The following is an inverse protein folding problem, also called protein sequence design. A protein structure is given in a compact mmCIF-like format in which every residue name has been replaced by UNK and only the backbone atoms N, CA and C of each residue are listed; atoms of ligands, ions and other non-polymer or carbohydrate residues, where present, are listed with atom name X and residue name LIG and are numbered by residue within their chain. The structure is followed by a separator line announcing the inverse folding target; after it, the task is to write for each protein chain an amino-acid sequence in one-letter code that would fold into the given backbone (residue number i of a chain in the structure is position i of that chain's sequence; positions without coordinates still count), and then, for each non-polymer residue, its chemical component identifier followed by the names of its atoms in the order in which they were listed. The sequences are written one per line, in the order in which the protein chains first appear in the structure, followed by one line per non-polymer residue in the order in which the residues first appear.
data_IF_281211009661
#
_entry.id   IF_281211009661
#
_cell.length_a   1.000
_cell.length_b   1.000
_cell.length_c   1.000
_cell.angle_alpha   90.00
_cell.angle_beta   90.00
_cell.angle_gamma   90.00
#
_symmetry.space_group_name_H-M   'P 1'
#
loop_
_entity.id
_entity.type
_entity.pdbx_description
1 polymer ?
#
# COMPACT_ATOMS: atom_id res chain seq x y z
N UNK A 1 -34.06 2.24 25.35
CA UNK A 1 -32.91 1.95 25.31
C UNK A 1 -32.64 1.57 23.63
N UNK A 2 -31.90 2.65 23.34
CA UNK A 2 -31.34 2.59 21.71
C UNK A 2 -29.69 1.83 21.89
N UNK A 3 -29.50 0.81 21.54
CA UNK A 3 -28.54 -0.18 21.19
C UNK A 3 -27.46 0.63 19.81
N UNK A 4 -26.98 1.36 20.06
CA UNK A 4 -26.16 2.11 19.47
C UNK A 4 -25.03 0.59 19.18
N UNK A 5 -25.14 0.18 17.94
CA UNK A 5 -24.51 -0.91 17.20
C UNK A 5 -22.84 0.22 16.80
N UNK A 6 -21.81 -0.21 17.40
CA UNK A 6 -20.55 0.37 17.01
C UNK A 6 -20.31 0.09 15.03
N UNK A 7 -20.32 1.09 15.02
CA UNK A 7 -20.07 1.54 13.10
C UNK A 7 -18.60 0.42 12.79
N UNK A 8 -18.86 0.34 12.07
CA UNK A 8 -18.16 -0.89 12.14
C UNK A 8 -16.72 0.03 11.23
N UNK A 9 -15.65 -0.24 11.65
CA UNK A 9 -14.45 1.01 11.15
C UNK A 9 -14.30 0.60 9.34
N UNK A 10 -14.58 1.63 8.92
CA UNK A 10 -14.17 1.52 7.43
C UNK A 10 -12.49 1.66 7.41
N UNK A 11 -11.85 0.94 8.24
CA UNK A 11 -10.23 0.95 8.08
C UNK A 11 -9.67 -0.10 7.76
N UNK A 12 -9.37 -0.41 6.78
CA UNK A 12 -8.22 -1.43 6.01
C UNK A 12 -7.23 -1.85 7.40
N UNK A 13 -6.27 -0.93 7.56
CA UNK A 13 -5.80 -1.16 8.44
C UNK A 13 -6.17 -2.03 9.87
N UNK A 14 -7.06 -1.46 10.32
CA UNK A 14 -7.82 -1.98 11.48
C UNK A 14 -8.51 -3.37 11.48
N UNK A 15 -8.79 -3.46 10.45
CA UNK A 15 -9.40 -4.51 10.07
C UNK A 15 -8.48 -6.24 9.77
N UNK A 16 -7.01 -5.30 9.08
CA UNK A 16 -5.92 -5.88 9.23
C UNK A 16 -5.37 -6.88 10.32
N UNK A 17 -5.19 -5.38 11.25
CA UNK A 17 -4.79 -5.83 12.71
C UNK A 17 -5.54 -6.63 13.40
N UNK A 18 -6.84 -6.77 12.82
CA UNK A 18 -8.00 -7.18 14.15
C UNK A 18 -8.03 -6.29 15.51
N UNK A 19 -8.50 -5.06 15.23
CA UNK A 19 -8.96 -3.74 16.15
C UNK A 19 -9.98 -3.58 15.69
N UNK A 20 -11.10 -3.30 16.52
CA UNK A 20 -11.79 -2.51 17.01
C UNK A 20 -11.69 -0.93 17.10
N UNK A 21 -10.90 -0.19 17.14
CA UNK A 21 -10.79 0.87 18.03
C UNK A 21 -10.39 2.37 17.13
N UNK A 22 -10.94 3.56 17.50
CA UNK A 22 -10.17 4.66 17.18
C UNK A 22 -8.70 4.64 17.58
N UNK A 23 -8.08 4.90 16.40
CA UNK A 23 -6.71 4.78 16.31
C UNK A 23 -6.27 6.27 16.24
N UNK A 24 -5.02 6.67 16.83
CA UNK A 24 -4.21 8.05 16.81
C UNK A 24 -3.57 7.78 15.26
N UNK A 25 -3.79 8.65 14.56
CA UNK A 25 -3.39 9.13 13.28
C UNK A 25 -1.80 8.98 13.04
N UNK A 26 -1.21 9.75 14.35
CA UNK A 26 0.15 9.70 14.40
C UNK A 26 0.60 8.07 13.76
N UNK A 27 -0.21 7.22 14.91
CA UNK A 27 0.69 5.92 14.57
C UNK A 27 0.45 5.07 14.01
N UNK A 28 -0.86 5.45 13.29
CA UNK A 28 -1.15 5.17 11.58
C UNK A 28 -0.27 5.51 10.18
N UNK A 29 0.40 7.07 10.75
CA UNK A 29 1.19 6.99 9.78
C UNK A 29 2.75 6.36 9.85
N UNK A 30 3.21 6.26 10.96
CA UNK A 30 4.03 5.33 11.47
C UNK A 30 4.25 3.63 10.76
N UNK A 31 2.99 3.12 11.25
CA UNK A 31 2.72 1.99 10.66
C UNK A 31 2.90 1.62 9.11
N UNK A 32 1.92 2.79 8.91
CA UNK A 32 2.49 2.83 6.69
C UNK A 32 3.75 3.22 6.59
N UNK A 33 4.33 3.82 7.16
CA UNK A 33 6.04 3.63 6.85
C UNK A 33 7.10 2.44 7.07
N UNK A 34 6.78 2.09 8.00
CA UNK A 34 6.88 0.70 8.36
C UNK A 34 6.59 -0.44 7.18
N UNK A 35 5.58 -0.91 6.94
CA UNK A 35 4.45 -1.49 6.21
C UNK A 35 5.61 -1.17 5.18
N UNK A 36 5.61 -0.02 4.07
CA UNK A 36 6.20 0.47 3.35
C UNK A 36 7.73 -0.15 3.23
N UNK A 37 8.43 0.04 4.26
CA UNK A 37 9.52 -0.55 4.55
C UNK A 37 9.70 -1.76 4.23
N UNK A 38 8.73 -2.58 5.11
CA UNK A 38 8.80 -3.98 4.99
C UNK A 38 9.03 -4.50 3.42
N UNK A 39 7.77 -3.85 2.40
CA UNK A 39 7.66 -4.71 1.17
C UNK A 39 8.46 -3.83 0.39
N UNK A 40 9.29 -3.36 0.64
CA UNK A 40 10.84 -2.80 -0.33
C UNK A 40 11.77 -3.83 0.24
N UNK A 41 11.93 -4.46 1.47
CA UNK A 41 12.59 -5.14 1.55
C UNK A 41 12.12 -6.40 0.97
N UNK A 42 11.10 -6.94 0.41
CA UNK A 42 10.29 -7.89 0.14
C UNK A 42 11.45 -8.18 -1.36
N UNK A 43 10.68 -6.76 -2.11
CA UNK A 43 11.04 -6.31 -3.04
C UNK A 43 12.53 -6.77 -3.30
N UNK A 44 13.49 -6.29 -2.51
CA UNK A 44 14.65 -6.28 -2.58
C UNK A 44 15.34 -6.91 -2.61
N UNK A 45 14.85 -8.59 -1.77
CA UNK A 45 15.28 -9.69 -1.78
C UNK A 45 14.56 -10.98 -2.38
N UNK A 46 13.43 -10.31 -3.60
CA UNK A 46 13.33 -11.10 -4.41
C UNK A 46 14.10 -11.36 -5.80
N UNK A 47 13.81 -11.86 -7.10
CA UNK A 47 14.19 -12.06 -7.94
C UNK A 47 14.10 -10.89 -8.90
N UNK A 48 13.35 -9.81 -8.52
CA UNK A 48 13.03 -8.86 -9.18
C UNK A 48 14.19 -7.64 -9.13
N UNK A 49 14.42 -6.91 -10.12
CA UNK A 49 15.08 -5.41 -10.28
C UNK A 49 14.34 -4.98 -9.59
N UNK A 50 15.14 -4.22 -8.12
CA UNK A 50 14.77 -3.28 -7.75
C UNK A 50 15.55 -1.55 -7.91
N UNK A 51 14.31 -0.94 -8.53
CA UNK A 51 15.23 0.22 -9.29
C UNK A 51 14.80 1.10 -8.61
N UNK A 52 14.78 1.38 -7.19
CA UNK A 52 14.93 2.31 -6.12
C UNK A 52 15.99 2.47 -6.13
N UNK A 53 16.42 4.00 -6.11
CA UNK A 53 17.84 4.23 -5.93
C UNK A 53 18.01 4.19 -3.71
N UNK A 54 19.11 4.89 -3.14
CA UNK A 54 18.97 4.85 -1.73
C UNK A 54 18.22 5.81 -1.03
N UNK A 55 17.69 6.96 -1.97
CA UNK A 55 17.02 8.03 -1.37
C UNK A 55 15.63 7.68 -1.92
N UNK A 56 15.43 6.85 -2.81
CA UNK A 56 13.97 6.57 -3.11
C UNK A 56 12.99 7.98 -3.71
N UNK A 57 14.43 8.93 -3.84
CA UNK A 57 13.74 9.96 -5.10
C UNK A 57 13.92 9.74 -6.31
N UNK A 58 12.78 10.37 -7.16
CA UNK A 58 12.99 10.94 -8.56
C UNK A 58 12.42 12.53 -8.81
N UNK A 59 13.03 12.82 -9.95
CA UNK A 59 12.92 14.53 -10.59
C UNK A 59 11.77 14.15 -11.27
N UNK A 60 10.95 14.91 -10.65
CA UNK A 60 9.78 14.94 -12.17
C UNK A 60 9.19 16.54 -12.26
N UNK A 61 9.46 17.53 -13.52
CA UNK A 61 9.63 18.67 -13.62
C UNK A 61 10.09 19.84 -13.23
N UNK A 62 11.18 18.95 -12.44
CA UNK A 62 12.19 19.90 -11.74
C UNK A 62 12.28 19.93 -10.57
N UNK A 63 10.99 18.98 -9.82
CA UNK A 63 11.20 18.29 -8.36
C UNK A 63 11.44 17.55 -8.00
N UNK A 64 12.05 17.40 -7.22
CA UNK A 64 12.13 15.59 -6.91
C UNK A 64 10.78 15.44 -6.07
N UNK A 65 10.43 13.78 -6.05
CA UNK A 65 9.66 13.30 -5.68
C UNK A 65 9.65 12.16 -4.75
N UNK A 66 9.24 11.87 -4.00
CA UNK A 66 9.40 10.64 -3.06
C UNK A 66 8.54 9.32 -3.70
N UNK A 67 9.20 8.13 -3.92
CA UNK A 67 8.90 6.96 -4.96
C UNK A 67 8.75 5.48 -3.53
N UNK A 68 7.70 5.69 -3.30
CA UNK A 68 7.41 4.15 -2.48
C UNK A 68 7.56 2.89 -2.52
N UNK A 69 7.44 2.06 -3.91
CA UNK A 69 8.08 1.17 -4.43
C UNK A 69 8.41 1.12 -5.86
N UNK A 70 9.04 0.88 -6.69
CA UNK A 70 9.38 0.62 -7.98
C UNK A 70 10.35 -0.78 -8.33
N UNK A 71 9.82 -1.46 -8.90
CA UNK A 71 10.63 -2.47 -9.61
C UNK A 71 10.29 -3.26 -10.64
N UNK A 72 10.53 -4.14 -11.85
CA UNK A 72 10.84 -4.57 -12.87
C UNK A 72 10.84 -6.49 -12.40
N UNK A 73 9.38 -6.85 -12.85
CA UNK A 73 9.18 -7.61 -12.26
C UNK A 73 9.98 -8.92 -13.15
N UNK A 74 10.19 -10.16 -12.19
CA UNK A 74 10.57 -11.17 -12.91
C UNK A 74 10.54 -11.74 -13.92
N UNK A 75 8.67 -12.46 -13.26
CA UNK A 75 7.72 -13.15 -14.66
C UNK A 75 7.46 -12.47 -15.64
N UNK A 76 7.09 -11.12 -15.61
CA UNK A 76 6.87 -10.62 -17.04
C UNK A 76 7.42 -9.77 -17.63
N UNK A 77 8.80 -9.40 -16.81
CA UNK A 77 9.06 -8.17 -16.93
C UNK A 77 8.92 -6.74 -16.78
N UNK A 78 7.79 -6.69 -16.19
CA UNK A 78 6.79 -5.03 -16.26
C UNK A 78 7.46 -3.82 -15.51
N UNK A 79 8.09 -3.30 -15.35
CA UNK A 79 8.04 -1.83 -14.90
C UNK A 79 7.18 -1.40 -14.20
N UNK A 80 6.96 -1.72 -13.09
CA UNK A 80 6.08 -1.33 -11.88
C UNK A 80 6.47 -0.32 -11.43
N UNK A 81 5.72 0.99 -10.77
CA UNK A 81 5.46 1.81 -9.89
C UNK A 81 4.12 1.67 -9.02
N UNK A 82 4.05 1.77 -7.54
CA UNK A 82 3.20 1.71 -6.79
C UNK A 82 3.80 2.80 -5.79
N UNK A 83 2.02 3.51 -5.51
CA UNK A 83 2.15 4.39 -4.48
C UNK A 83 1.62 3.78 -3.48
N UNK A 84 1.99 3.24 -2.34
CA UNK A 84 1.57 2.24 -0.96
C UNK A 84 0.28 3.10 -0.11
N UNK A 85 -0.36 2.87 0.20
CA UNK A 85 -1.58 3.51 0.72
C UNK A 85 -2.11 2.18 1.74
N UNK A 86 -2.26 2.43 3.03
CA UNK A 86 -2.97 1.71 4.05
C UNK A 86 -4.54 2.18 4.08
N UNK A 87 -5.07 2.99 3.19
CA UNK A 87 -6.72 3.33 3.38
C UNK A 87 -6.66 4.05 1.93
N UNK A 88 -8.16 3.96 1.26
CA UNK A 88 -8.61 3.88 0.23
C UNK A 88 -9.56 5.26 0.09
N UNK A 89 -10.22 5.46 1.41
CA UNK A 89 -11.07 6.39 1.97
C UNK A 89 -10.53 7.95 1.31
N UNK A 90 -10.69 8.12 0.35
CA UNK A 90 -10.11 9.42 -0.51
C UNK A 90 -11.63 9.92 -0.96
N UNK A 91 -11.57 11.55 -0.62
CA UNK A 91 -12.40 12.10 -1.65
C UNK A 91 -11.92 12.11 -2.60
N UNK A 92 -12.92 12.72 -3.77
CA UNK A 92 -12.50 13.08 -5.37
C UNK A 92 -10.79 14.05 -5.13
N UNK A 93 -11.38 14.93 -4.76
CA UNK A 93 -10.16 15.61 -4.78
C UNK A 93 -8.45 15.06 -4.80
N UNK A 94 -8.31 14.41 -3.32
CA UNK A 94 -7.00 13.66 -2.92
C UNK A 94 -7.01 12.40 -3.76
N UNK A 95 -8.08 11.74 -4.73
CA UNK A 95 -8.08 11.18 -5.58
C UNK A 95 -7.20 11.39 -6.78
N UNK A 96 -7.52 12.81 -7.36
CA UNK A 96 -6.94 13.44 -8.45
C UNK A 96 -5.49 13.65 -8.15
N UNK A 97 -5.43 14.27 -7.37
CA UNK A 97 -4.21 14.90 -6.84
C UNK A 97 -3.08 13.54 -7.25
N UNK A 98 -3.82 12.78 -6.12
CA UNK A 98 -2.84 11.21 -6.35
C UNK A 98 -2.80 10.88 -7.45
N UNK A 99 -3.75 10.55 -8.48
CA UNK A 99 -3.88 9.83 -9.26
C UNK A 99 -2.84 11.01 -10.35
N UNK A 100 -2.69 12.14 -10.09
CA UNK A 100 -1.54 12.88 -11.29
C UNK A 100 -0.57 12.66 -10.61
N UNK A 101 -0.57 12.45 -9.25
CA UNK A 101 1.03 12.01 -8.82
C UNK A 101 1.59 10.78 -9.58
N UNK A 102 1.03 10.00 -9.27
CA UNK A 102 1.20 8.25 -10.12
C UNK A 102 1.55 8.39 -11.64
N UNK A 103 0.55 9.00 -12.09
CA UNK A 103 0.87 9.58 -13.62
C UNK A 103 2.30 9.97 -13.53
N UNK A 104 2.77 11.30 -13.46
CA UNK A 104 3.77 12.47 -13.66
C UNK A 104 5.08 11.06 -13.09
N UNK A 105 4.96 10.26 -11.87
CA UNK A 105 6.24 9.70 -11.35
C UNK A 105 6.26 8.53 -12.47
N UNK A 106 5.44 7.67 -12.89
CA UNK A 106 5.53 6.86 -13.46
C UNK A 106 6.38 7.14 -14.47
N UNK A 107 5.50 8.36 -15.91
CA UNK A 107 6.14 8.45 -16.66
C UNK A 107 7.82 9.19 -16.86
N UNK A 108 8.08 9.70 -15.46
CA UNK A 108 9.62 10.36 -14.82
C UNK A 108 10.67 9.08 -15.14
N UNK A 109 9.62 7.70 -14.71
CA UNK A 109 10.71 6.32 -13.97
C UNK A 109 10.45 5.35 -15.67
N UNK A 110 9.90 5.93 -16.60
CA UNK A 110 9.43 5.21 -17.80
C UNK A 110 8.53 3.63 -17.28
N UNK A 111 8.53 4.09 -16.10
CA UNK A 111 7.46 2.61 -15.91
C UNK A 111 6.24 2.04 -17.00
N UNK A 112 5.63 1.13 -17.09
CA UNK A 112 4.58 0.75 -17.57
C UNK A 112 3.52 0.67 -17.35
N UNK A 113 3.36 0.06 -15.38
CA UNK A 113 2.29 0.26 -14.99
C UNK A 113 2.58 1.55 -13.55
N UNK A 114 1.53 2.54 -13.47
CA UNK A 114 1.46 3.34 -12.07
C UNK A 114 0.47 2.89 -11.46
N UNK A 115 0.28 2.39 -10.44
CA UNK A 115 -1.01 1.60 -9.59
C UNK A 115 -0.71 2.36 -8.10
N UNK A 116 -1.91 1.99 -7.70
CA UNK A 116 -1.87 1.91 -5.89
C UNK A 116 -1.51 0.71 -5.61
N UNK A 117 -0.70 0.50 -4.35
CA UNK A 117 -0.97 -0.73 -3.52
C UNK A 117 -1.20 -0.60 -2.37
N UNK A 118 -2.03 -1.67 -1.49
CA UNK A 118 -2.54 -1.75 -0.59
C UNK A 118 -1.97 -3.20 0.11
N UNK A 119 -1.06 -2.39 0.94
CA UNK A 119 -0.32 -3.57 2.18
C UNK A 119 -1.15 -4.52 3.23
N UNK A 120 -2.47 -3.66 3.28
CA UNK A 120 -3.36 -3.92 4.52
C UNK A 120 -4.21 -5.14 4.16
N UNK A 121 -4.42 -5.60 2.73
CA UNK A 121 -5.74 -5.98 1.88
C UNK A 121 -5.15 -6.92 1.17
N UNK A 122 -5.98 -8.15 1.49
CA UNK A 122 -5.64 -9.65 0.09
C UNK A 122 -6.43 -9.01 -1.12
N UNK A 123 -7.36 -8.73 -1.30
CA UNK A 123 -7.86 -8.52 -2.60
C UNK A 123 -8.73 -7.37 -2.41
N UNK A 124 -8.63 -6.20 -3.57
CA UNK A 124 -9.42 -4.83 -3.17
C UNK A 124 -10.80 -5.08 -3.11
N UNK A 125 -11.94 -4.24 -2.48
CA UNK A 125 -13.24 -4.92 -2.47
C UNK A 125 -13.77 -4.14 -3.81
N UNK A 126 -14.80 -5.13 -4.47
CA UNK A 126 -15.25 -4.90 -5.98
C UNK A 126 -15.46 -3.13 -6.10
N UNK A 127 -16.33 -2.80 -4.99
CA UNK A 127 -16.81 -1.25 -4.74
C UNK A 127 -15.67 -0.60 -4.96
N UNK A 128 -14.54 -1.05 -4.70
CA UNK A 128 -13.22 0.10 -4.46
C UNK A 128 -12.36 -0.30 -6.22
N UNK A 129 -12.10 -1.22 -6.43
CA UNK A 129 -12.20 -1.13 -7.84
C UNK A 129 -12.56 -0.67 -8.79
N UNK A 130 -13.95 -0.32 -8.87
CA UNK A 130 -14.84 0.34 -9.90
C UNK A 130 -14.44 1.65 -9.47
N UNK A 131 -14.35 2.35 -8.25
CA UNK A 131 -14.55 3.58 -7.68
C UNK A 131 -12.79 4.66 -8.51
N UNK A 132 -11.77 3.50 -8.37
CA UNK A 132 -10.35 3.35 -8.74
C UNK A 132 -10.15 3.00 -10.30
N UNK A 133 -10.85 2.35 -10.86
CA UNK A 133 -10.82 2.00 -12.21
C UNK A 133 -11.77 3.34 -13.17
N UNK A 134 -12.91 3.76 -12.46
CA UNK A 134 -13.27 4.83 -13.40
C UNK A 134 -12.46 6.04 -13.76
N UNK A 135 -11.49 6.33 -12.54
CA UNK A 135 -10.50 7.66 -12.77
C UNK A 135 -9.42 7.04 -13.56
N UNK A 136 -9.32 6.02 -14.26
CA UNK A 136 -8.19 5.27 -14.48
C UNK A 136 -6.73 4.70 -14.03
N UNK A 137 -7.11 4.90 -12.41
CA UNK A 137 -6.02 3.77 -11.49
C UNK A 137 -6.04 2.68 -11.43
N UNK A 138 -5.57 1.50 -11.30
CA UNK A 138 -5.33 0.83 -10.68
C UNK A 138 -5.18 0.44 -9.56
N UNK A 139 -5.65 -0.52 -8.97
CA UNK A 139 -5.46 -0.79 -7.27
C UNK A 139 -5.07 -2.25 -6.72
N UNK A 140 -3.92 -2.57 -6.49
CA UNK A 140 -3.37 -3.72 -6.03
C UNK A 140 -3.55 -4.22 -4.54
N UNK A 141 -4.09 -5.22 -4.20
CA UNK A 141 -3.78 -6.58 -2.53
C UNK A 141 -2.59 -6.76 -2.38
N UNK A 142 -2.62 -7.38 -0.84
CA UNK A 142 -1.68 -7.69 -0.78
C UNK A 142 -0.98 -9.82 -1.89
N UNK A 143 -2.19 -10.22 -2.34
CA UNK A 143 -2.61 -11.25 -2.86
C UNK A 143 -1.66 -11.08 -4.67
N UNK A 144 -1.63 -9.91 -4.88
CA UNK A 144 -1.63 -9.73 -6.16
C UNK A 144 0.38 -9.13 -6.45
N UNK A 145 0.49 -8.41 -4.72
CA UNK A 145 2.11 -8.47 -4.95
C UNK A 145 2.75 -9.92 -4.55
N UNK A 146 1.98 -10.40 -3.90
CA UNK A 146 3.13 -11.92 -3.92
C UNK A 146 3.05 -12.35 -5.38
N UNK A 147 1.81 -12.30 -6.23
CA UNK A 147 2.28 -13.10 -7.31
C UNK A 147 3.38 -12.23 -8.72
N UNK A 148 3.96 -11.15 -8.26
CA UNK A 148 4.61 -10.51 -8.74
C UNK A 148 6.73 -10.64 -8.09
N UNK A 149 6.48 -11.02 -6.68
CA UNK A 149 7.82 -11.34 -6.12
C UNK A 149 7.68 -12.25 -5.31
N UNK A 150 8.95 -12.77 -5.59
CA UNK A 150 9.58 -14.40 -4.90
C UNK A 150 9.72 -14.35 -3.37
N UNK A 151 8.44 -14.10 -2.34
CA UNK A 151 8.43 -13.87 -1.37
C UNK A 151 8.68 -15.15 -0.44
N UNK A 152 9.54 -15.11 0.96
CA UNK A 152 9.86 -16.45 1.27
C UNK A 152 8.81 -16.39 2.62
N UNK A 153 7.26 -16.64 1.97
CA UNK A 153 6.31 -16.59 3.51
C UNK A 153 4.86 -16.41 2.48
N UNK A 154 3.93 -16.71 3.20
CA UNK A 154 2.85 -16.99 2.32
C UNK A 154 2.07 -15.77 2.96
N UNK A 155 0.39 -15.41 2.09
CA UNK A 155 -0.52 -14.43 2.33
C UNK A 155 -0.77 -14.89 3.77
N UNK A 156 -1.45 -15.22 4.02
CA UNK A 156 -1.61 -16.11 5.90
C UNK A 156 -0.31 -15.76 6.90
N UNK A 157 0.68 -15.74 6.76
CA UNK A 157 1.55 -15.93 7.50
C UNK A 157 1.73 -14.35 8.01
N UNK A 158 1.58 -13.63 6.74
CA UNK A 158 1.57 -11.91 6.39
C UNK A 158 0.83 -11.58 7.76
N UNK A 159 -0.68 -12.00 7.26
CA UNK A 159 -1.79 -11.56 7.99
C UNK A 159 -1.61 -11.81 9.60
N UNK A 160 -0.99 -13.21 9.99
CA UNK A 160 -1.06 -13.36 11.30
C UNK A 160 -0.27 -12.61 11.58
N UNK A 161 1.12 -12.11 11.25
CA UNK A 161 2.25 -11.65 11.80
C UNK A 161 2.09 -10.17 12.16
N UNK A 162 0.88 -9.56 11.37
CA UNK A 162 0.34 -8.46 11.28
C UNK A 162 -0.73 -8.19 12.50
N UNK A 163 -1.39 -9.38 13.21
CA UNK A 163 -2.40 -9.51 14.18
C UNK A 163 -1.86 -9.51 15.18
N UNK A 164 -0.81 -10.99 15.16
CA UNK A 164 0.07 -11.32 16.76
C UNK A 164 1.13 -10.87 17.00
N UNK A 165 1.58 -9.78 16.38
CA UNK A 165 2.98 -9.61 16.43
C UNK A 165 2.49 -7.58 16.27
N UNK A 166 2.86 -7.32 15.44
CA UNK A 166 2.46 -5.98 14.91
C UNK A 166 1.51 -5.23 16.16
N UNK A 167 -0.10 -6.02 15.71
CA UNK A 167 -1.18 -5.23 16.50
C UNK A 167 -1.21 -4.79 18.13
N UNK A 168 -0.44 -5.98 18.72
CA UNK A 168 -0.14 -6.06 20.70
C UNK A 168 0.82 -4.51 20.80
N UNK A 169 1.79 -4.49 19.91
CA UNK A 169 2.77 -3.16 20.34
C UNK A 169 2.57 -2.08 19.73
N UNK A 170 0.95 -2.04 18.86
CA UNK A 170 0.80 -0.61 18.39
C UNK A 170 -0.23 -0.44 19.57
N UNK A 171 -1.04 -1.36 20.18
CA UNK A 171 -2.28 -1.10 21.35
C UNK A 171 -1.06 -0.49 22.30
N UNK A 172 0.28 -1.15 22.78
CA UNK A 172 1.03 -0.55 23.58
C UNK A 172 1.56 1.10 23.65
N UNK A 173 1.66 1.03 22.69
CA UNK A 173 1.86 2.29 21.95
C UNK A 173 0.38 3.56 21.89
N UNK A 174 -0.03 3.28 22.35
CA UNK A 174 -1.66 3.73 22.11
C UNK A 174 -2.38 3.93 20.74
N UNK A 175 -2.72 2.69 20.23
CA UNK A 175 -3.26 2.24 19.33
C UNK A 175 -4.95 2.25 19.59
#
# INVERSE_FOLDING_TARGET
IVTIQPKKSESYTLDALGLDRQSSQSILITFGERIEQFWNKVISDSKSDNLIEENNLVEVKGKQRQIDHSFKCYLDSVLYYLESKCNLNFDSEKIKASNKKITEVKDALGADIGAYFVPVVSQIPQKDLTKYNNKGVQVFGVKWMLSKVDAQFVEDDYFTYLREIIAPILVEKGL
#
